data_IF_566447264732
#
_entry.id   IF_566447264732
#
_cell.length_a   1.000
_cell.length_b   1.000
_cell.length_c   1.000
_cell.angle_alpha   90.00
_cell.angle_beta   90.00
_cell.angle_gamma   90.00
#
_symmetry.space_group_name_H-M   'P 1'
#
loop_
_entity.id
_entity.type
_entity.pdbx_description
1 polymer ?
#
# COMPACT_ATOMS: atom_id res chain seq x y z
N UNK A 1 -7.67 9.36 -17.26
CA UNK A 1 -9.01 9.69 -16.49
C UNK A 1 -9.10 11.64 -16.28
N UNK A 2 -10.04 12.47 -16.29
CA UNK A 2 -10.06 13.66 -15.76
C UNK A 2 -10.21 13.85 -14.88
N UNK A 3 -9.43 15.19 -13.86
CA UNK A 3 -9.43 15.31 -12.28
C UNK A 3 -10.10 16.15 -11.86
N UNK A 4 -11.41 16.67 -13.10
CA UNK A 4 -12.33 17.73 -12.51
C UNK A 4 -14.06 16.62 -12.33
N UNK A 5 -13.83 15.26 -11.88
CA UNK A 5 -14.92 15.09 -11.36
C UNK A 5 -15.24 15.00 -10.24
N UNK A 6 -16.32 15.50 -9.36
CA UNK A 6 -16.56 15.81 -7.60
C UNK A 6 -16.32 14.12 -6.69
N UNK A 7 -16.79 13.10 -7.93
CA UNK A 7 -16.02 11.72 -7.50
C UNK A 7 -14.31 11.79 -7.39
N UNK A 8 -13.70 12.30 -7.57
CA UNK A 8 -12.51 12.09 -7.73
C UNK A 8 -12.01 13.01 -6.39
N UNK A 9 -12.79 13.75 -6.10
CA UNK A 9 -11.83 14.88 -4.61
C UNK A 9 -12.07 13.57 -4.05
N UNK A 10 -13.49 13.13 -3.87
CA UNK A 10 -14.20 12.33 -2.56
C UNK A 10 -13.22 11.14 -2.37
N UNK A 11 -12.14 10.52 -3.23
CA UNK A 11 -11.73 9.40 -3.62
C UNK A 11 -10.21 9.74 -2.88
N UNK A 12 -9.92 11.22 -3.85
CA UNK A 12 -8.53 11.70 -2.54
C UNK A 12 -8.18 11.56 -1.22
N UNK A 13 -9.60 12.21 -0.73
CA UNK A 13 -10.13 12.43 0.66
C UNK A 13 -9.73 11.23 1.37
N UNK A 14 -10.62 9.86 1.01
CA UNK A 14 -10.48 8.79 1.25
C UNK A 14 -8.89 7.78 1.64
N UNK A 15 -8.40 8.95 0.36
CA UNK A 15 -7.38 7.97 0.43
C UNK A 15 -6.07 8.49 1.20
N UNK A 16 -6.25 9.53 1.60
CA UNK A 16 -5.75 10.70 2.75
C UNK A 16 -6.15 10.34 4.13
N UNK A 17 -7.26 9.79 4.27
CA UNK A 17 -7.66 9.17 5.60
C UNK A 17 -7.02 8.08 6.03
N UNK A 18 -7.10 7.15 4.93
CA UNK A 18 -6.53 5.83 5.12
C UNK A 18 -4.66 5.88 5.61
N UNK A 19 -4.13 6.82 4.55
CA UNK A 19 -2.68 7.10 5.01
C UNK A 19 -2.65 7.45 6.00
N UNK A 20 -2.80 8.41 7.05
CA UNK A 20 -2.98 8.47 8.45
C UNK A 20 -3.37 7.01 9.45
N UNK A 21 -4.64 6.49 8.92
CA UNK A 21 -4.80 5.68 9.99
C UNK A 21 -3.64 4.27 9.54
N UNK A 22 -3.68 4.26 8.48
CA UNK A 22 -2.55 2.79 8.22
C UNK A 22 -1.43 2.86 8.35
N UNK A 23 -0.75 3.62 8.84
CA UNK A 23 1.19 4.50 9.22
C UNK A 23 1.00 3.53 10.81
N UNK A 24 0.15 3.66 11.84
CA UNK A 24 0.36 3.04 12.89
C UNK A 24 0.47 1.30 13.19
N UNK A 25 -0.55 1.27 12.39
CA UNK A 25 -1.25 -0.42 12.03
C UNK A 25 -0.06 -1.20 11.77
N UNK A 26 0.36 -0.48 10.69
CA UNK A 26 2.13 -1.18 10.12
C UNK A 26 2.90 -1.40 10.67
N UNK A 27 3.24 0.04 11.56
CA UNK A 27 4.33 0.06 12.84
C UNK A 27 3.90 -0.89 13.55
N UNK A 28 3.04 -1.46 13.76
CA UNK A 28 2.80 -2.03 14.80
C UNK A 28 2.98 -4.18 14.87
N UNK A 29 2.93 -4.40 13.39
CA UNK A 29 3.59 -5.52 13.08
C UNK A 29 4.89 -5.24 12.36
N UNK A 30 5.29 -4.06 12.60
CA UNK A 30 6.61 -4.58 13.08
C UNK A 30 7.16 -3.61 11.18
N UNK A 31 6.37 -3.26 10.56
CA UNK A 31 6.27 -2.93 8.76
C UNK A 31 6.75 -1.53 8.91
N UNK A 32 7.82 -1.40 7.74
CA UNK A 32 8.29 0.23 7.26
C UNK A 32 8.23 0.38 6.61
N UNK A 33 8.00 1.25 6.12
CA UNK A 33 7.82 2.23 4.47
C UNK A 33 9.06 2.20 3.85
N UNK A 34 8.93 1.48 2.71
CA UNK A 34 10.20 1.64 2.38
C UNK A 34 9.78 2.68 0.73
N UNK A 35 9.24 2.84 0.35
CA UNK A 35 8.50 3.16 -1.07
C UNK A 35 7.14 3.73 -0.94
N UNK A 36 7.15 5.13 -1.24
CA UNK A 36 5.80 5.65 -1.34
C UNK A 36 6.19 6.65 -2.56
N UNK A 37 5.74 6.29 -3.41
CA UNK A 37 6.16 7.16 -5.06
C UNK A 37 5.47 6.98 -5.96
N UNK A 38 4.68 8.47 -6.56
CA UNK A 38 3.83 8.33 -8.00
C UNK A 38 4.39 8.17 -8.95
N UNK A 39 3.80 8.26 -10.19
CA UNK A 39 4.84 8.07 -11.72
C UNK A 39 6.05 7.19 -11.34
N UNK A 40 6.15 6.20 -11.12
CA UNK A 40 7.32 5.32 -11.35
C UNK A 40 8.07 5.29 -12.60
N UNK A 41 9.16 5.97 -12.98
CA UNK A 41 9.64 4.74 -14.52
C UNK A 41 9.76 3.71 -14.35
N UNK A 42 9.16 3.05 -15.48
CA UNK A 42 8.92 1.84 -16.02
C UNK A 42 10.48 1.42 -17.06
N UNK A 43 11.11 0.91 -16.80
CA UNK A 43 12.07 0.61 -17.52
C UNK A 43 12.09 -0.48 -18.14
N UNK A 44 11.37 -1.80 -18.01
CA UNK A 44 10.65 -3.00 -18.89
C UNK A 44 9.77 -3.62 -18.42
N UNK A 45 9.18 -4.34 -19.52
CA UNK A 45 7.72 -4.82 -19.06
C UNK A 45 6.03 -4.07 -19.31
N UNK A 46 5.34 -4.52 -19.11
CA UNK A 46 3.86 -3.57 -19.37
C UNK A 46 3.37 -2.95 -18.17
N UNK A 47 3.78 -3.46 -16.90
CA UNK A 47 3.55 -3.10 -15.78
C UNK A 47 3.65 -1.42 -15.82
N UNK A 48 2.55 -0.64 -15.67
CA UNK A 48 2.74 1.19 -15.59
C UNK A 48 2.01 1.23 -14.29
N UNK A 49 2.41 1.34 -13.25
CA UNK A 49 1.45 1.75 -11.89
C UNK A 49 1.94 3.26 -12.14
N UNK A 50 0.46 3.61 -11.85
CA UNK A 50 0.34 5.49 -11.52
C UNK A 50 1.03 5.58 -10.08
N UNK A 51 1.04 4.52 -9.41
CA UNK A 51 1.54 4.47 -7.41
C UNK A 51 2.24 3.88 -7.46
N UNK A 52 3.25 3.46 -6.52
CA UNK A 52 3.93 2.24 -6.12
C UNK A 52 3.82 2.37 -4.71
N UNK A 53 3.99 1.21 -3.81
CA UNK A 53 4.14 1.67 -2.38
C UNK A 53 4.73 0.14 -1.57
N UNK A 54 6.04 0.54 -1.32
CA UNK A 54 6.57 -0.70 -0.80
C UNK A 54 6.56 -0.79 0.88
N UNK A 55 6.34 -1.80 1.99
CA UNK A 55 6.90 -1.91 2.74
C UNK A 55 7.62 -3.17 2.95
N UNK A 56 8.56 -3.31 4.16
CA UNK A 56 9.40 -3.95 4.37
C UNK A 56 8.83 -4.40 5.76
N UNK A 57 8.56 -6.04 6.16
CA UNK A 57 8.18 -6.36 7.59
C UNK A 57 9.66 -7.67 8.09
N UNK A 58 9.73 -7.19 9.17
CA UNK A 58 10.87 -8.77 9.76
C UNK A 58 10.47 -10.06 8.76
N UNK A 59 9.63 -10.49 8.49
CA UNK A 59 9.23 -11.73 8.15
C UNK A 59 8.05 -11.10 7.21
N UNK A 60 7.63 -12.73 6.34
CA UNK A 60 6.73 -12.96 5.60
C UNK A 60 5.48 -13.18 6.25
N UNK A 61 5.40 -13.83 7.67
CA UNK A 61 4.17 -13.95 8.70
C UNK A 61 4.47 -13.13 9.07
N UNK A 62 5.19 -12.02 9.33
CA UNK A 62 4.37 -10.66 9.99
C UNK A 62 3.60 -9.56 9.23
N UNK A 63 3.98 -9.87 7.53
CA UNK A 63 3.16 -9.43 6.51
C UNK A 63 1.70 -9.88 6.30
N UNK A 64 1.80 -11.42 6.52
CA UNK A 64 0.66 -11.80 6.15
C UNK A 64 -0.41 -11.41 7.54
N UNK A 65 0.42 -11.36 8.66
CA UNK A 65 -0.51 -11.07 10.20
C UNK A 65 -1.17 -9.74 9.68
N UNK A 66 -0.35 -8.72 9.27
CA UNK A 66 -0.33 -7.43 9.17
C UNK A 66 -1.91 -7.25 8.08
N UNK A 67 -1.40 -8.30 6.99
CA UNK A 67 -2.87 -7.86 6.16
C UNK A 67 -3.81 -8.86 6.52
N UNK A 68 -3.89 -9.66 7.00
CA UNK A 68 -5.32 -10.17 7.67
C UNK A 68 -5.73 -9.92 9.20
N UNK A 69 -4.96 -8.75 9.70
CA UNK A 69 -5.04 -8.34 10.96
C UNK A 69 -6.96 -7.47 11.14
N UNK A 70 -7.44 -7.84 12.21
CA UNK A 70 -8.80 -7.46 12.30
C UNK A 70 -8.71 -5.41 12.25
N UNK A 71 -7.26 -5.26 12.73
CA UNK A 71 -7.03 -3.57 12.55
C UNK A 71 -7.00 -3.19 11.27
N UNK A 72 -6.43 -3.90 10.31
CA UNK A 72 -5.95 -3.58 9.02
C UNK A 72 -7.35 -3.60 8.19
N UNK A 73 -8.24 -4.66 8.07
CA UNK A 73 -9.39 -4.83 7.43
C UNK A 73 -10.40 -4.11 7.30
N UNK A 74 -10.64 -2.99 8.21
CA UNK A 74 -11.62 -1.97 7.49
C UNK A 74 -10.93 -0.84 7.06
N UNK A 75 -9.33 -0.16 6.66
CA UNK A 75 -8.43 0.32 6.46
C UNK A 75 -8.42 -0.32 4.99
N UNK A 76 -8.25 -1.65 5.03
CA UNK A 76 -7.95 -2.09 3.44
C UNK A 76 -9.41 -1.95 2.54
N UNK A 77 -10.63 -2.40 3.27
CA UNK A 77 -11.75 -2.14 2.52
C UNK A 77 -11.75 -0.64 2.43
N UNK A 78 -11.34 0.26 3.09
CA UNK A 78 -11.10 1.83 2.31
C UNK A 78 -10.86 2.13 1.19
N UNK A 79 -9.81 1.45 1.60
CA UNK A 79 -8.50 1.47 0.37
C UNK A 79 -8.90 0.78 -1.19
N UNK A 80 -9.32 -0.44 -1.03
CA UNK A 80 -9.99 -0.87 -1.95
C UNK A 80 -11.26 -0.58 -2.90
N UNK A 81 -11.89 0.05 -2.32
CA UNK A 81 -13.43 0.52 -2.24
C UNK A 81 -12.89 2.27 -3.52
N UNK A 82 -11.68 3.09 -3.10
CA UNK A 82 -10.97 3.80 -3.18
C UNK A 82 -9.78 4.05 -4.23
N UNK A 83 -9.21 2.56 -4.38
CA UNK A 83 -8.23 2.51 -5.75
C UNK A 83 -8.05 0.71 -6.41
N UNK A 84 -8.03 0.73 -7.17
CA UNK A 84 -7.70 -0.44 -7.73
C UNK A 84 -6.08 -0.05 -8.12
N UNK A 85 -5.84 -1.60 -8.17
CA UNK A 85 -4.28 -2.00 -7.90
C UNK A 85 -3.75 -3.33 -7.43
N UNK A 86 -2.33 -3.66 -7.96
CA UNK A 86 -2.49 -5.34 -7.56
C UNK A 86 -1.63 -5.01 -6.58
N UNK A 87 -1.51 -6.28 -5.31
CA UNK A 87 -0.83 -6.15 -4.02
C UNK A 87 0.08 -7.99 -4.13
N UNK A 88 1.22 -7.95 -4.16
CA UNK A 88 1.79 -8.82 -3.52
C UNK A 88 2.74 -8.87 -2.51
N UNK A 89 2.58 -9.78 -1.65
CA UNK A 89 3.40 -10.26 -1.14
C UNK A 89 4.64 -11.33 -1.23
N UNK A 90 6.01 -11.07 -0.88
CA UNK A 90 7.06 -11.59 -1.20
C UNK A 90 8.08 -11.91 -0.33
N UNK A 91 8.73 -12.88 -0.09
CA UNK A 91 9.93 -13.19 0.81
C UNK A 91 10.95 -12.47 -0.11
N UNK A 92 11.76 -11.95 0.82
CA UNK A 92 12.94 -11.04 0.54
C UNK A 92 14.30 -12.06 0.66
N UNK A 93 15.30 -11.73 0.26
CA UNK A 93 16.58 -12.37 0.59
C UNK A 93 16.51 -12.54 1.88
N UNK A 94 17.52 -13.85 2.25
CA UNK A 94 18.24 -12.82 3.64
C UNK A 94 19.13 -11.95 4.02
N UNK A 95 18.97 -11.45 5.39
CA UNK A 95 20.08 -10.15 5.38
C UNK A 95 21.71 -10.99 4.88
N UNK A 96 21.90 -10.02 4.13
CA UNK A 96 23.32 -9.98 4.42
C UNK A 96 24.47 -9.99 5.10
N UNK A 97 24.81 -11.70 5.76
CA UNK A 97 25.51 -11.42 6.73
C UNK A 97 27.04 -10.17 6.55
#
# INVERSE_FOLDING_TARGET
>A
MPPDRPEHGRRFLVLHAYKVQVLPVVAKFGGTYRVIAGNPSNVEGDWHPAYLVMLEFPSVEQAKAWYDSPEYEPLKRMRLASARGTGVLIEGLPAAG
#
